data_IF_007082658737
#
_entry.id   IF_007082658737
#
_cell.length_a   1.000
_cell.length_b   1.000
_cell.length_c   1.000
_cell.angle_alpha   90.00
_cell.angle_beta   90.00
_cell.angle_gamma   90.00
#
_symmetry.space_group_name_H-M   'P 1'
#
loop_
_entity.id
_entity.type
_entity.pdbx_description
1 polymer ?
#
# COMPACT_ATOMS: atom_id res chain seq x y z
N UNK A 1 -10.17 -23.48 6.26
CA UNK A 1 -9.57 -22.58 6.19
C UNK A 1 -10.81 -21.33 5.23
N UNK A 2 -10.90 -19.84 6.09
CA UNK A 2 -12.05 -18.88 5.94
C UNK A 2 -11.13 -18.15 4.74
N UNK A 3 -12.15 -17.43 3.80
CA UNK A 3 -11.96 -16.60 2.49
C UNK A 3 -10.60 -15.62 2.62
N UNK A 4 -10.39 -15.41 4.20
CA UNK A 4 -9.10 -14.08 4.21
C UNK A 4 -8.05 -15.21 4.61
N UNK A 5 -8.63 -16.43 5.38
CA UNK A 5 -6.52 -17.21 5.21
C UNK A 5 -6.45 -17.54 4.41
N UNK A 6 -7.41 -17.77 2.81
CA UNK A 6 -7.34 -18.08 1.80
C UNK A 6 -6.37 -17.05 1.12
N UNK A 7 -7.35 -15.57 1.13
CA UNK A 7 -6.32 -14.69 0.13
C UNK A 7 -5.15 -14.69 1.14
N UNK A 8 -4.71 -14.46 2.11
CA UNK A 8 -3.45 -14.48 2.90
C UNK A 8 -2.78 -15.27 2.29
N UNK A 9 -2.76 -16.68 2.16
CA UNK A 9 -1.98 -17.70 1.65
C UNK A 9 -2.01 -17.61 -0.06
N UNK A 10 -2.50 -16.52 -0.93
CA UNK A 10 -2.28 -15.96 -2.29
C UNK A 10 -2.93 -17.24 -2.87
N UNK A 11 -4.21 -18.11 -2.45
CA UNK A 11 -4.92 -18.83 -3.21
C UNK A 11 -5.88 -18.18 -3.91
N UNK A 12 -5.90 -19.26 -5.35
CA UNK A 12 -7.12 -18.72 -6.32
C UNK A 12 -8.58 -18.75 -5.07
N UNK A 13 -9.51 -18.00 -5.41
CA UNK A 13 -11.24 -18.27 -4.53
C UNK A 13 -12.18 -17.57 -4.91
N UNK A 14 -13.40 -17.43 -4.78
CA UNK A 14 -14.51 -16.95 -5.36
C UNK A 14 -14.72 -16.10 -3.59
N UNK A 15 -14.59 -14.77 -4.49
CA UNK A 15 -14.55 -13.56 -3.08
C UNK A 15 -16.11 -13.41 -2.30
N UNK A 16 -17.31 -13.66 -2.99
CA UNK A 16 -18.14 -13.42 -2.33
C UNK A 16 -19.30 -14.22 -1.70
N UNK A 17 -18.63 -13.93 -0.43
CA UNK A 17 -19.19 -14.46 0.98
C UNK A 17 -19.44 -13.66 1.77
N UNK A 18 -20.49 -13.30 3.03
CA UNK A 18 -21.48 -12.69 3.94
C UNK A 18 -19.80 -12.04 4.91
N UNK A 19 -19.19 -13.10 4.89
CA UNK A 19 -17.88 -12.58 6.40
C UNK A 19 -17.30 -11.33 5.57
N UNK A 20 -16.58 -11.45 4.20
CA UNK A 20 -16.00 -10.83 3.77
C UNK A 20 -16.75 -9.35 3.69
N UNK A 21 -17.94 -9.24 3.08
CA UNK A 21 -18.58 -8.17 3.33
C UNK A 21 -18.72 -7.30 4.54
N UNK A 22 -19.21 -8.20 5.70
CA UNK A 22 -18.58 -7.40 7.27
C UNK A 22 -17.30 -6.80 7.77
N UNK A 23 -16.60 -7.57 7.11
CA UNK A 23 -15.20 -6.47 7.53
C UNK A 23 -15.02 -5.58 6.23
N UNK A 24 -15.00 -5.59 5.18
CA UNK A 24 -15.05 -4.59 4.21
C UNK A 24 -16.10 -3.57 4.77
N UNK A 25 -17.43 -3.51 5.09
CA UNK A 25 -18.47 -2.39 5.71
C UNK A 25 -17.82 -1.94 6.96
N UNK A 26 -17.30 -2.60 7.46
CA UNK A 26 -16.48 -1.71 8.71
C UNK A 26 -15.27 -1.05 8.89
N UNK A 27 -14.42 -1.75 7.71
CA UNK A 27 -13.10 -0.57 6.69
C UNK A 27 -13.48 0.54 7.05
N UNK A 28 -14.89 0.47 5.50
CA UNK A 28 -15.75 1.66 5.15
C UNK A 28 -15.86 2.68 6.19
N UNK A 29 -16.46 2.49 6.96
CA UNK A 29 -16.91 3.20 8.13
C UNK A 29 -15.88 3.91 8.70
N UNK A 30 -14.88 3.15 9.00
CA UNK A 30 -13.95 4.18 9.56
C UNK A 30 -12.69 4.64 9.04
N UNK A 31 -12.95 4.27 7.51
CA UNK A 31 -12.10 5.15 6.45
C UNK A 31 -12.81 6.62 6.27
N UNK A 32 -14.23 6.07 6.30
CA UNK A 32 -15.32 7.73 6.12
C UNK A 32 -15.22 8.37 7.19
N UNK A 33 -14.90 8.00 8.40
CA UNK A 33 -14.71 8.57 9.56
C UNK A 33 -13.14 9.44 9.59
N UNK A 34 -11.86 8.90 9.36
CA UNK A 34 -11.00 9.03 9.09
C UNK A 34 -10.96 10.27 8.18
N UNK A 35 -11.61 10.45 6.77
CA UNK A 35 -11.64 11.42 5.93
C UNK A 35 -12.19 12.28 5.82
N UNK A 36 -13.69 12.39 6.94
CA UNK A 36 -14.21 13.44 7.51
C UNK A 36 -13.86 13.91 8.90
N UNK A 37 -12.93 13.82 9.29
CA UNK A 37 -12.36 14.63 10.13
C UNK A 37 -11.72 15.92 9.89
N UNK A 38 -11.73 16.86 10.50
CA UNK A 38 -10.35 18.42 10.25
C UNK A 38 -9.12 17.87 10.23
N UNK A 39 -8.08 18.06 9.78
CA UNK A 39 -6.90 18.11 9.77
C UNK A 39 -6.12 18.52 11.29
N UNK A 40 -6.90 19.20 11.80
CA UNK A 40 -6.44 19.40 13.02
C UNK A 40 -6.43 18.48 14.42
N UNK A 41 -7.53 17.94 13.95
CA UNK A 41 -7.76 16.57 14.55
C UNK A 41 -6.92 14.97 14.75
N UNK A 42 -5.56 15.74 14.51
CA UNK A 42 -4.34 14.69 14.23
C UNK A 42 -4.40 13.50 15.27
N UNK A 43 -4.44 13.71 16.56
CA UNK A 43 -4.35 12.58 17.74
C UNK A 43 -6.12 11.72 17.29
N UNK A 44 -7.06 12.20 16.62
CA UNK A 44 -8.35 11.18 16.37
C UNK A 44 -8.55 10.78 15.38
N UNK A 45 -7.88 11.22 14.34
CA UNK A 45 -6.95 10.86 13.05
C UNK A 45 -6.74 9.07 12.78
N UNK A 46 -5.35 9.51 13.79
CA UNK A 46 -3.98 8.65 14.01
C UNK A 46 -4.46 7.43 15.25
N UNK A 47 -5.89 7.74 15.84
CA UNK A 47 -6.59 7.10 16.69
C UNK A 47 -6.96 5.98 15.70
N UNK A 48 -7.98 6.22 14.51
CA UNK A 48 -8.65 5.80 13.84
C UNK A 48 -7.46 4.29 12.89
N UNK A 49 -6.63 5.32 12.60
CA UNK A 49 -5.71 4.63 11.87
C UNK A 49 -5.05 3.28 12.59
N UNK A 50 -4.96 3.80 13.84
CA UNK A 50 -4.16 2.60 14.82
C UNK A 50 -5.01 1.36 14.89
N UNK A 51 -6.26 1.75 15.29
CA UNK A 51 -8.00 0.94 15.33
C UNK A 51 -8.32 0.16 13.90
N UNK A 52 -7.74 0.24 12.59
CA UNK A 52 -7.65 0.19 11.18
C UNK A 52 -6.89 -0.22 11.08
N UNK A 53 -5.41 -0.53 10.93
CA UNK A 53 -4.47 -1.16 10.56
C UNK A 53 -4.04 -2.42 11.52
N UNK A 54 -3.47 -3.18 10.62
CA UNK A 54 -3.09 -4.39 11.76
C UNK A 54 -1.79 -4.16 12.67
N UNK A 55 -0.87 -3.13 11.97
CA UNK A 55 0.19 -2.70 12.90
C UNK A 55 0.60 -0.83 12.25
N UNK A 56 1.04 -0.26 13.40
CA UNK A 56 1.59 0.87 13.03
C UNK A 56 2.88 1.43 14.04
N UNK A 57 3.85 1.99 13.03
CA UNK A 57 5.13 2.55 14.21
C UNK A 57 4.36 3.58 15.42
N UNK A 58 5.51 4.04 15.80
CA UNK A 58 5.07 5.38 16.96
C UNK A 58 4.52 6.41 16.56
N UNK A 59 5.38 6.79 15.09
CA UNK A 59 5.03 8.14 14.73
C UNK A 59 4.79 7.83 12.98
N UNK A 60 3.80 8.18 12.85
CA UNK A 60 3.09 8.10 10.97
C UNK A 60 2.13 9.68 10.93
N UNK A 61 2.36 9.97 9.68
CA UNK A 61 1.24 10.86 8.97
C UNK A 61 0.69 10.17 7.66
N UNK A 62 -0.69 10.32 7.81
CA UNK A 62 -1.65 10.26 6.64
C UNK A 62 -2.25 10.84 6.48
N UNK A 63 -2.29 11.56 5.02
CA UNK A 63 -2.94 12.46 4.72
C UNK A 63 -4.45 12.10 4.25
N UNK A 64 -5.89 12.90 4.03
CA UNK A 64 -6.73 12.53 3.62
C UNK A 64 -7.27 13.01 2.26
N UNK A 65 -7.83 11.95 1.22
CA UNK A 65 -8.42 11.23 1.73
C UNK A 65 -7.52 9.81 1.63
N UNK A 66 -7.74 8.82 2.31
CA UNK A 66 -7.24 8.07 2.72
C UNK A 66 -8.50 6.89 2.15
N UNK A 67 -7.72 5.39 1.00
CA UNK A 67 -8.74 4.31 1.10
C UNK A 67 -7.78 2.89 1.09
N UNK A 68 -8.93 2.04 1.59
CA UNK A 68 -7.96 0.47 1.74
C UNK A 68 -9.33 -0.40 2.25
N UNK A 69 -9.28 -1.81 1.52
CA UNK A 69 -10.40 -2.48 1.79
C UNK A 69 -10.68 -3.24 3.24
N UNK A 70 -9.34 -4.07 4.00
CA UNK A 70 -9.45 -4.35 5.31
C UNK A 70 -9.17 -3.35 6.17
N UNK A 71 -7.62 -3.04 6.20
CA UNK A 71 -6.78 -2.12 6.94
C UNK A 71 -6.21 -3.43 7.44
N UNK A 72 -6.76 -3.70 8.51
CA UNK A 72 -6.28 -5.34 9.20
C UNK A 72 -5.23 -6.05 8.95
N UNK A 73 -4.90 -5.44 7.16
CA UNK A 73 -3.55 -6.63 6.56
C UNK A 73 -2.42 -5.53 6.18
N UNK A 74 -2.52 -4.16 6.23
CA UNK A 74 -1.35 -2.97 6.54
C UNK A 74 -0.75 -2.95 7.78
N UNK A 75 0.36 -3.17 7.35
CA UNK A 75 1.91 -2.85 8.64
C UNK A 75 2.21 -1.87 7.97
N UNK A 76 2.27 -1.06 9.02
CA UNK A 76 3.17 0.55 8.75
C UNK A 76 4.67 0.38 9.83
N UNK A 77 5.76 1.07 9.43
CA UNK A 77 6.76 1.13 10.81
C UNK A 77 6.68 2.52 10.76
N UNK A 78 7.77 3.12 11.63
CA UNK A 78 8.07 4.26 12.15
C UNK A 78 8.27 5.29 10.99
N UNK A 79 7.65 6.93 11.11
CA UNK A 79 8.24 7.78 10.64
C UNK A 79 7.68 7.43 9.18
N UNK A 80 6.49 6.51 8.85
CA UNK A 80 5.69 6.37 7.35
C UNK A 80 4.74 7.91 7.05
N UNK A 81 5.06 8.49 6.02
CA UNK A 81 4.30 9.12 5.20
C UNK A 81 3.21 8.66 4.46
N UNK A 82 2.19 9.01 4.38
CA UNK A 82 1.29 8.73 3.21
C UNK A 82 0.59 10.09 2.68
N UNK A 83 0.93 10.43 1.66
CA UNK A 83 -0.13 11.10 0.87
C UNK A 83 -1.39 10.91 0.77
N UNK A 84 -1.78 12.76 0.16
CA UNK A 84 -3.07 12.72 -0.55
C UNK A 84 -3.84 11.64 -1.42
N UNK A 85 -5.00 10.86 -1.44
CA UNK A 85 -5.37 10.08 -2.22
C UNK A 85 -4.14 8.94 -2.10
N UNK A 86 -4.30 8.30 -1.30
CA UNK A 86 -3.26 6.95 -1.46
C UNK A 86 -4.20 5.85 -0.75
N UNK A 87 -4.49 5.08 -1.92
CA UNK A 87 -5.18 3.64 -1.57
C UNK A 87 -4.84 2.40 -1.62
N UNK A 88 -4.81 1.78 -0.91
CA UNK A 88 -4.30 0.45 -0.59
C UNK A 88 -5.32 -0.60 -0.55
N UNK A 89 -4.97 -1.68 -1.58
CA UNK A 89 -5.95 -2.88 -1.40
C UNK A 89 -5.37 -3.57 -0.78
N UNK A 90 -5.99 -4.20 0.75
CA UNK A 90 -5.17 -5.01 1.26
C UNK A 90 -6.02 -6.59 1.12
N UNK A 91 -6.48 -7.29 0.59
CA UNK A 91 -6.63 -8.57 0.69
C UNK A 91 -5.61 -9.47 1.12
N UNK A 92 -4.42 -8.90 1.09
CA UNK A 92 -2.95 -9.85 1.49
C UNK A 92 -2.08 -9.01 2.13
N UNK A 93 -1.52 -9.31 2.76
CA UNK A 93 -0.34 -8.20 3.53
C UNK A 93 0.40 -7.52 3.30
N UNK A 94 0.17 -5.90 3.24
CA UNK A 94 0.93 -5.11 2.85
C UNK A 94 1.70 -4.70 4.09
N UNK A 95 2.96 -4.89 4.01
CA UNK A 95 4.24 -4.86 4.84
C UNK A 95 4.74 -3.29 4.48
N UNK A 96 5.16 -2.28 5.32
CA UNK A 96 5.79 -0.99 5.03
C UNK A 96 6.52 -0.45 5.86
N UNK A 97 7.76 -0.47 5.98
CA UNK A 97 9.30 -0.29 6.34
C UNK A 97 9.18 1.00 7.60
N UNK A 98 10.35 1.67 7.92
CA UNK A 98 10.98 2.69 8.48
C UNK A 98 10.96 4.16 7.47
N UNK A 99 10.92 5.33 7.65
CA UNK A 99 11.34 6.38 7.16
C UNK A 99 10.27 6.06 5.60
N UNK A 100 9.56 5.47 5.49
CA UNK A 100 8.70 5.33 4.00
C UNK A 100 8.24 6.93 3.72
N UNK A 101 8.31 6.96 2.33
CA UNK A 101 7.39 8.70 1.67
C UNK A 101 6.88 7.64 0.58
N UNK A 102 5.48 8.32 0.83
CA UNK A 102 4.24 7.95 -0.54
C UNK A 102 4.14 9.06 -0.72
N UNK A 103 4.08 9.86 -2.27
CA UNK A 103 3.53 10.10 -2.62
C UNK A 103 1.72 10.51 -3.38
N UNK A 104 1.67 11.52 -3.55
CA UNK A 104 0.02 11.50 -4.07
C UNK A 104 -0.66 10.76 -4.79
N UNK A 105 -2.01 10.25 -4.63
CA UNK A 105 -2.35 9.35 -5.98
C UNK A 105 -1.76 8.43 -6.02
N UNK A 106 -0.99 7.30 -4.95
CA UNK A 106 -0.18 6.31 -5.07
C UNK A 106 -1.30 5.28 -5.10
N UNK A 107 -1.72 3.72 -6.03
CA UNK A 107 -2.17 3.13 -5.35
C UNK A 107 -1.29 1.77 -5.36
N UNK A 108 -1.25 1.18 -4.19
CA UNK A 108 -0.74 -0.34 -3.51
C UNK A 108 -2.29 -1.64 -4.01
N UNK A 109 -1.75 -2.54 -4.85
CA UNK A 109 -2.75 -3.38 -5.40
C UNK A 109 -2.89 -5.14 -5.14
N UNK A 110 -3.04 -5.78 -3.67
CA UNK A 110 -2.35 -6.68 -3.62
C UNK A 110 -3.21 -7.58 -4.76
N UNK A 111 -4.85 -7.28 -5.00
CA UNK A 111 -5.63 -8.55 -5.86
C UNK A 111 -5.06 -8.22 -7.17
N UNK A 112 -5.67 -9.49 -7.59
CA UNK A 112 -6.48 -9.71 -9.48
C UNK A 112 -7.15 -10.83 -9.69
N UNK A 113 -7.71 -10.40 -10.69
CA UNK A 113 -8.86 -11.26 -11.19
C UNK A 113 -9.00 -12.11 -11.80
N UNK A 114 -9.07 -13.31 -12.40
CA UNK A 114 -9.12 -14.49 -13.19
C UNK A 114 -9.36 -13.55 -14.80
N UNK A 115 -8.58 -14.09 -15.51
CA UNK A 115 -8.42 -13.24 -17.17
C UNK A 115 -9.45 -13.34 -17.85
N UNK A 116 -9.76 -15.11 -17.54
CA UNK A 116 -11.12 -15.48 -18.61
C UNK A 116 -12.48 -14.45 -18.12
N UNK A 117 -13.30 -13.99 -18.56
CA UNK A 117 -14.34 -13.36 -18.42
C UNK A 117 -15.31 -14.46 -17.59
N UNK A 118 -15.64 -15.59 -17.85
CA UNK A 118 -16.86 -16.31 -17.10
C UNK A 118 -16.24 -16.94 -15.79
N UNK A 119 -15.18 -16.67 -15.39
CA UNK A 119 -14.26 -17.13 -14.11
C UNK A 119 -14.13 -15.74 -13.47
N UNK A 120 -13.92 -14.75 -13.94
CA UNK A 120 -14.03 -13.42 -13.30
C UNK A 120 -15.42 -12.80 -12.73
N UNK A 121 -16.19 -13.43 -13.99
CA UNK A 121 -17.32 -12.94 -13.31
C UNK A 121 -18.26 -14.07 -12.85
N UNK A 122 -17.74 -15.17 -12.12
CA UNK A 122 -18.02 -16.16 -11.02
C UNK A 122 -17.32 -15.88 -9.74
N UNK A 123 -16.85 -14.22 -10.00
CA UNK A 123 -15.66 -13.59 -8.56
C UNK A 123 -14.48 -14.36 -8.52
N UNK A 124 -13.60 -15.06 -9.24
CA UNK A 124 -12.51 -15.51 -8.78
C UNK A 124 -11.25 -14.70 -9.17
N UNK A 125 -10.56 -14.71 -7.33
CA UNK A 125 -9.87 -13.62 -7.22
C UNK A 125 -8.63 -14.19 -7.00
N UNK A 126 -7.23 -13.88 -7.21
CA UNK A 126 -6.10 -13.87 -5.92
C UNK A 126 -5.29 -12.51 -5.60
N UNK A 127 -5.12 -12.93 -4.44
CA UNK A 127 -4.32 -11.52 -3.45
C UNK A 127 -2.93 -12.39 -3.63
N UNK A 128 -1.86 -11.10 -3.29
CA UNK A 128 -0.47 -11.53 -3.16
C UNK A 128 0.23 -10.51 -2.61
N UNK A 129 1.02 -10.09 -1.36
CA UNK A 129 1.21 -9.92 -0.37
C UNK A 129 2.33 -9.13 -1.18
N UNK A 130 2.65 -7.37 -0.98
CA UNK A 130 3.68 -6.45 -1.04
C UNK A 130 4.17 -6.09 0.02
N UNK A 131 5.42 -5.89 -0.05
CA UNK A 131 6.61 -5.59 0.72
C UNK A 131 7.44 -4.43 0.20
N UNK A 132 7.38 -3.26 1.28
CA UNK A 132 8.20 -2.02 1.06
C UNK A 132 8.92 -1.63 2.12
N UNK A 133 10.43 -1.99 1.71
CA UNK A 133 11.45 -2.09 2.87
C UNK A 133 11.37 -0.59 3.82
N UNK A 134 12.42 -0.45 4.19
CA UNK A 134 12.94 0.48 5.18
C UNK A 134 13.68 1.76 4.13
N UNK A 135 13.23 3.36 4.35
CA UNK A 135 13.73 4.57 3.73
C UNK A 135 13.71 4.53 2.07
N UNK A 136 12.30 3.79 2.30
CA UNK A 136 11.86 3.86 0.49
C UNK A 136 11.31 5.58 0.20
N UNK A 137 11.59 6.09 -0.78
CA UNK A 137 10.47 6.92 -1.40
C UNK A 137 9.43 6.75 -2.91
N UNK A 138 8.51 6.74 -3.19
CA UNK A 138 7.94 6.67 -4.14
C UNK A 138 7.10 7.71 -4.37
N UNK A 139 6.99 7.89 -5.47
CA UNK A 139 7.01 9.08 -6.33
C UNK A 139 4.83 9.18 -6.78
N UNK A 140 4.85 10.02 -6.37
CA UNK A 140 3.05 10.76 -6.80
C UNK A 140 2.37 9.87 -8.20
N UNK A 141 1.74 9.28 -8.35
CA UNK A 141 0.82 8.80 -9.23
C UNK A 141 1.25 7.23 -9.89
N UNK A 142 2.04 6.86 -9.38
CA UNK A 142 2.67 5.18 -8.96
C UNK A 142 1.91 4.34 -8.50
N UNK A 143 1.61 3.08 -9.26
CA UNK A 143 1.08 1.82 -9.07
C UNK A 143 1.90 0.92 -8.46
N UNK A 144 1.53 -0.06 -7.19
CA UNK A 144 2.45 -1.42 -6.69
C UNK A 144 1.27 -2.37 -7.38
N UNK A 145 2.30 -3.13 -7.89
CA UNK A 145 1.30 -4.50 -8.32
C UNK A 145 1.40 -5.30 -7.22
N UNK A 146 0.53 -6.41 -7.25
CA UNK A 146 0.69 -7.54 -6.30
C UNK A 146 1.23 -8.22 -6.59
N UNK A 147 2.57 -8.77 -5.48
CA UNK A 147 3.63 -9.55 -4.98
C UNK A 147 4.45 -8.84 -5.46
N UNK A 148 4.61 -7.92 -5.23
CA UNK A 148 6.61 -7.23 -5.17
C UNK A 148 6.71 -6.45 -3.84
N UNK A 149 7.82 -7.12 -4.13
CA UNK A 149 8.87 -6.25 -2.70
C UNK A 149 9.46 -5.50 -3.84
N UNK A 150 9.64 -4.34 -3.27
CA UNK A 150 10.64 -2.92 -2.83
C UNK A 150 11.69 -2.73 -2.15
N UNK A 151 13.17 -3.27 -2.43
CA UNK A 151 14.03 -2.85 -1.61
C UNK A 151 14.32 -1.77 -0.79
N UNK A 152 14.43 -1.53 0.09
CA UNK A 152 15.14 -0.69 1.37
C UNK A 152 15.64 0.62 0.43
N UNK A 153 16.27 1.30 0.61
CA UNK A 153 16.84 2.60 0.31
C UNK A 153 16.21 3.31 -1.32
N UNK A 154 15.43 2.64 -1.71
CA UNK A 154 14.89 2.47 -3.04
C UNK A 154 14.19 3.89 -3.13
N UNK A 155 14.12 4.68 -4.45
CA UNK A 155 13.51 5.61 -5.02
C UNK A 155 12.58 5.06 -6.25
N UNK A 156 11.36 5.32 -6.36
CA UNK A 156 10.02 4.58 -7.27
C UNK A 156 9.67 6.65 -7.66
N UNK A 157 10.43 6.92 -9.12
CA UNK A 157 10.24 7.62 -10.13
C UNK A 157 8.48 8.29 -9.90
N UNK A 158 7.86 9.34 -9.89
CA UNK A 158 6.70 9.24 -9.98
C UNK A 158 5.66 8.98 -11.98
N UNK A 159 4.68 8.53 -11.41
CA UNK A 159 4.03 8.18 -12.90
C UNK A 159 4.23 6.31 -13.37
N UNK A 160 4.96 5.61 -12.08
CA UNK A 160 5.42 4.65 -12.20
C UNK A 160 4.77 3.30 -12.16
N UNK A 161 4.62 2.50 -12.71
CA UNK A 161 3.80 1.09 -12.72
C UNK A 161 4.98 -0.41 -12.13
N UNK A 162 4.93 -0.40 -10.85
CA UNK A 162 5.81 -1.46 -10.30
C UNK A 162 4.68 -2.86 -10.86
N UNK A 163 5.60 -3.56 -11.40
CA UNK A 163 5.30 -4.89 -11.76
C UNK A 163 5.85 -5.83 -11.66
N UNK A 164 7.09 -6.18 -10.74
CA UNK A 164 8.15 -6.80 -10.40
C UNK A 164 9.22 -6.03 -9.38
N UNK A 165 9.59 -7.35 -8.55
CA UNK A 165 10.40 -6.31 -7.48
C UNK A 165 11.83 -5.67 -7.90
N UNK A 166 11.44 -4.40 -7.68
CA UNK A 166 12.53 -3.29 -7.55
C UNK A 166 14.05 -3.84 -6.13
N UNK A 167 15.21 -3.98 -6.56
CA UNK A 167 16.12 -4.55 -5.59
C UNK A 167 16.53 -3.18 -4.51
N UNK A 168 16.88 -3.19 -3.81
CA UNK A 168 17.74 -2.04 -2.54
C UNK A 168 18.60 -1.35 -3.39
N UNK A 169 18.33 0.26 -2.82
CA UNK A 169 18.95 1.14 -2.97
C UNK A 169 19.43 1.60 -4.74
N UNK A 170 18.19 1.77 -5.49
CA UNK A 170 17.86 1.93 -6.38
C UNK A 170 17.19 2.84 -6.77
N UNK A 171 17.34 3.91 -8.50
CA UNK A 171 16.32 4.59 -8.83
C UNK A 171 16.00 3.82 -9.96
N UNK A 172 13.98 3.40 -9.60
CA UNK A 172 13.30 2.73 -10.79
C UNK A 172 12.66 3.74 -11.38
N UNK A 173 11.75 3.62 -12.59
CA UNK A 173 11.02 4.29 -12.96
C UNK A 173 10.29 3.56 -14.45
N UNK A 174 8.84 4.36 -14.61
CA UNK A 174 8.41 4.14 -15.80
C UNK A 174 7.71 3.43 -15.89
N UNK A 175 6.49 2.74 -16.74
CA UNK A 175 5.24 2.13 -17.08
C UNK A 175 5.90 0.76 -18.15
N UNK A 176 6.10 -0.24 -18.34
CA UNK A 176 6.34 -1.02 -16.68
C UNK A 176 7.51 -0.03 -16.47
N UNK A 177 7.71 -0.10 -14.99
CA UNK A 177 8.82 0.42 -14.29
C UNK A 177 10.11 -0.42 -14.22
N UNK A 178 11.35 0.25 -14.48
CA UNK A 178 12.58 -0.29 -14.47
C UNK A 178 13.55 0.43 -14.04
N UNK A 179 14.55 -0.21 -13.08
CA UNK A 179 15.95 -0.15 -12.82
C UNK A 179 16.61 0.99 -13.47
N UNK A 180 17.12 2.21 -13.06
CA UNK A 180 17.69 3.25 -14.17
C UNK A 180 19.31 3.37 -13.43
N UNK A 181 19.03 2.89 -12.35
CA UNK A 181 20.35 3.13 -11.55
C UNK A 181 20.63 3.12 -10.21
N UNK A 182 21.72 3.00 -9.27
CA UNK A 182 21.66 2.64 -7.63
C UNK A 182 21.96 4.32 -7.63
N UNK A 183 20.83 4.37 -6.41
CA UNK A 183 21.66 6.06 -5.53
C UNK A 183 23.10 5.15 -5.04
N UNK A 184 23.87 6.97 -5.21
CA UNK A 184 25.02 6.86 -5.15
C UNK A 184 25.49 8.29 -3.92
N UNK A 185 26.56 7.91 -3.74
CA UNK A 185 26.73 9.58 -3.11
C UNK A 185 27.30 10.48 -3.51
N UNK A 186 26.61 10.68 -5.00
CA UNK A 186 26.73 12.14 -5.92
C UNK A 186 25.50 12.59 -5.72
N UNK A 187 24.16 12.02 -5.25
CA UNK A 187 22.98 12.30 -5.14
C UNK A 187 23.02 12.98 -3.70
N UNK A 188 23.54 13.10 -3.21
CA UNK A 188 24.15 14.03 -1.78
C UNK A 188 23.94 15.15 -1.82
N UNK A 189 22.55 15.80 -1.48
CA UNK A 189 22.48 17.36 -1.13
C UNK A 189 23.72 17.81 -0.18
N UNK A 190 24.38 18.68 -0.91
CA UNK A 190 25.77 19.23 0.09
C UNK A 190 24.55 21.08 0.89
N UNK A 191 24.03 21.66 0.10
CA UNK A 191 23.34 22.69 0.85
C UNK A 191 21.97 22.82 0.99
N UNK A 192 21.53 22.56 2.48
CA UNK A 192 20.15 22.85 3.22
C UNK A 192 20.23 24.57 3.28
N UNK A 193 19.11 25.02 2.95
CA UNK A 193 19.04 26.57 3.55
C UNK A 193 18.18 26.07 4.72
#
# INVERSE_FOLDING_TARGET
MDDLAKMKAGLWLHARKPQTREALQRCEELVFRFNSLPPSREEERNAIIRQLFGRTGGTFCIHSPFHCDFGSQISIGDDFTGNFNLTILDEAPVTIGNHVFIGPNVGIYTVTHALLPDQRNAGVMRSLPITIGDNVWIGGNCVVMQGVTIGDGTVIGAGSVVTRDIPAGVIAFGNPCRVIRPVTEDDRITEVV
#
